data_IF_602189732247
#
_entry.id   IF_602189732247
#
_cell.length_a   1.000
_cell.length_b   1.000
_cell.length_c   1.000
_cell.angle_alpha   90.00
_cell.angle_beta   90.00
_cell.angle_gamma   90.00
#
_symmetry.space_group_name_H-M   'P 1'
#
loop_
_entity.id
_entity.type
_entity.pdbx_description
1 polymer ?
#
# COMPACT_ATOMS: atom_id res chain seq x y z
N UNK A 1 12.96 2.68 17.99
CA UNK A 1 11.77 2.44 17.29
C UNK A 1 12.39 1.55 16.23
N UNK A 2 11.72 0.47 15.82
CA UNK A 2 11.81 -0.27 14.42
C UNK A 2 11.11 0.15 13.05
N UNK A 3 12.22 0.12 12.00
CA UNK A 3 11.70 0.74 10.80
C UNK A 3 10.21 0.65 10.74
N UNK A 4 9.78 1.88 10.11
CA UNK A 4 8.67 1.45 9.40
C UNK A 4 8.21 2.68 8.10
N UNK A 5 6.99 2.11 7.23
CA UNK A 5 6.40 3.47 6.37
C UNK A 5 5.01 3.66 7.30
N UNK A 6 4.75 4.95 7.30
CA UNK A 6 3.41 5.21 7.84
C UNK A 6 2.70 6.18 6.43
N UNK A 7 1.49 5.85 6.00
CA UNK A 7 0.52 6.37 4.71
C UNK A 7 -0.13 6.90 5.82
N UNK A 8 -0.63 8.76 5.26
CA UNK A 8 -1.58 9.13 5.82
C UNK A 8 -2.18 9.53 5.06
N UNK A 9 -3.41 9.34 4.73
CA UNK A 9 -4.93 10.06 4.26
C UNK A 9 -5.51 10.78 4.88
N UNK A 10 -5.55 12.18 4.82
CA UNK A 10 -6.09 13.05 5.99
C UNK A 10 -6.81 14.43 4.82
N UNK A 11 -8.00 14.74 5.29
CA UNK A 11 -8.10 16.24 4.62
C UNK A 11 -8.05 16.20 3.36
N UNK A 12 -7.64 15.45 2.23
CA UNK A 12 -7.73 15.12 0.70
C UNK A 12 -5.94 15.49 0.88
N UNK A 13 -5.43 15.59 1.77
CA UNK A 13 -4.03 14.84 1.64
C UNK A 13 -3.48 13.78 1.84
N UNK A 14 -2.10 13.75 1.32
CA UNK A 14 -1.58 12.40 1.12
C UNK A 14 0.07 12.27 1.88
N UNK A 15 0.37 11.81 2.61
CA UNK A 15 1.87 11.98 3.62
C UNK A 15 2.17 10.52 3.56
N UNK A 16 3.18 10.30 3.30
CA UNK A 16 4.24 9.43 3.52
C UNK A 16 5.39 9.74 4.82
N UNK A 17 5.54 9.11 5.99
CA UNK A 17 6.76 9.26 7.40
C UNK A 17 7.07 7.65 6.99
N UNK A 18 8.72 8.06 6.63
CA UNK A 18 9.09 6.54 7.41
C UNK A 18 10.21 6.61 8.08
N UNK A 19 10.49 6.16 8.82
CA UNK A 19 11.79 5.43 9.87
C UNK A 19 12.72 4.34 9.28
N UNK A 20 13.99 4.91 9.01
CA UNK A 20 15.12 4.07 8.97
C UNK A 20 15.73 3.80 9.69
N UNK A 21 15.44 3.47 10.85
CA UNK A 21 16.31 3.58 12.19
C UNK A 21 17.74 5.22 12.42
N UNK A 22 17.87 5.81 11.43
CA UNK A 22 18.76 6.90 11.22
C UNK A 22 17.82 8.46 11.78
N UNK A 23 16.98 8.42 10.88
CA UNK A 23 15.97 9.76 10.96
C UNK A 23 14.47 9.34 9.95
N UNK A 24 13.75 10.41 10.47
CA UNK A 24 12.82 10.53 10.15
C UNK A 24 12.81 10.83 8.77
N UNK A 25 11.95 10.19 7.23
CA UNK A 25 11.89 10.83 6.27
C UNK A 25 10.32 11.25 5.81
N UNK A 26 9.73 12.61 5.93
CA UNK A 26 8.48 12.63 5.69
C UNK A 26 8.50 13.43 4.38
N UNK A 27 7.39 13.19 3.70
CA UNK A 27 7.07 13.78 2.15
C UNK A 27 5.53 13.75 1.96
N UNK A 28 5.38 14.67 1.30
CA UNK A 28 3.96 14.98 0.75
C UNK A 28 3.62 14.31 -0.41
N UNK A 29 3.03 13.29 -0.93
CA UNK A 29 2.51 12.51 -2.31
C UNK A 29 1.05 13.55 -2.81
N UNK A 30 0.78 13.19 -4.33
CA UNK A 30 0.19 13.68 -4.86
C UNK A 30 -1.23 12.61 -4.25
N UNK A 31 -2.25 13.04 -3.66
CA UNK A 31 -3.44 12.37 -3.42
C UNK A 31 -4.32 11.78 -4.86
N UNK A 32 -4.09 12.13 -5.91
CA UNK A 32 -4.27 11.40 -7.19
C UNK A 32 -3.35 10.01 -7.62
N UNK A 33 -2.58 10.43 -6.91
CA UNK A 33 -0.98 9.37 -7.46
C UNK A 33 -1.40 7.53 -7.34
N UNK A 34 -0.88 7.08 -7.89
CA UNK A 34 -0.49 5.84 -7.23
C UNK A 34 0.79 5.42 -7.06
N UNK A 35 1.03 4.81 -5.58
CA UNK A 35 2.04 4.13 -5.06
C UNK A 35 2.61 2.74 -4.78
N UNK A 36 3.21 2.44 -4.84
CA UNK A 36 3.67 1.14 -4.31
C UNK A 36 4.76 0.89 -3.53
N UNK A 37 4.24 0.18 -2.45
CA UNK A 37 5.36 -0.02 -1.16
C UNK A 37 5.66 -1.47 -1.22
N UNK A 38 6.99 -1.29 -0.61
CA UNK A 38 7.43 -3.07 -0.35
C UNK A 38 8.26 -3.11 0.84
N UNK A 39 8.61 -4.02 1.69
CA UNK A 39 9.42 -4.12 2.64
C UNK A 39 10.17 -3.91 2.83
N UNK A 40 11.68 -3.58 3.08
CA UNK A 40 12.49 -3.75 3.10
C UNK A 40 13.43 -4.36 3.72
N UNK A 41 12.37 -5.15 5.04
CA UNK A 41 13.04 -6.50 5.44
C UNK A 41 12.89 -7.31 4.77
N UNK A 42 11.74 -7.57 3.43
CA UNK A 42 11.47 -8.84 2.90
C UNK A 42 12.25 -8.67 1.50
N UNK A 43 12.34 -7.30 0.94
CA UNK A 43 12.73 -7.49 -0.29
C UNK A 43 14.18 -6.33 -0.48
N UNK A 44 15.01 -6.63 -1.11
CA UNK A 44 16.16 -6.65 -1.08
C UNK A 44 16.09 -5.10 -2.23
N UNK A 45 17.14 -4.21 -2.51
CA UNK A 45 17.44 -3.25 -3.44
C UNK A 45 16.99 -3.73 -5.03
N UNK A 46 17.13 -4.50 -5.29
CA UNK A 46 16.58 -5.21 -6.76
C UNK A 46 15.83 -5.66 -6.93
N UNK A 47 14.77 -6.47 -5.82
CA UNK A 47 13.22 -6.70 -5.96
C UNK A 47 12.59 -5.88 -5.83
N UNK A 48 12.70 -4.77 -5.19
CA UNK A 48 12.05 -3.01 -4.59
C UNK A 48 11.68 -2.73 -6.15
N UNK A 49 13.27 -2.44 -7.02
CA UNK A 49 13.19 -1.85 -8.17
C UNK A 49 12.31 -2.68 -9.58
N UNK A 50 11.88 -4.06 -9.38
CA UNK A 50 12.05 -4.77 -10.12
C UNK A 50 10.29 -4.49 -10.32
N UNK A 51 9.86 -4.64 -8.46
CA UNK A 51 7.99 -4.29 -8.50
C UNK A 51 7.64 -3.14 -8.45
N UNK A 52 8.14 -2.08 -8.77
CA UNK A 52 7.86 -0.96 -8.97
C UNK A 52 8.36 -0.70 -10.52
N UNK A 53 9.11 -1.11 -11.52
CA UNK A 53 8.67 -1.56 -12.86
C UNK A 53 7.83 -2.25 -13.08
N UNK A 54 7.36 -3.81 -12.96
CA UNK A 54 6.00 -4.12 -13.02
C UNK A 54 5.06 -3.16 -13.10
N UNK A 55 4.45 -2.69 -11.60
CA UNK A 55 3.58 -1.54 -11.21
C UNK A 55 3.44 -0.59 -11.95
N UNK A 56 4.24 0.28 -12.65
CA UNK A 56 4.59 1.53 -13.68
C UNK A 56 4.10 0.89 -15.04
N UNK A 57 4.85 -0.28 -15.30
CA UNK A 57 4.14 -0.87 -16.78
C UNK A 57 3.23 -1.41 -16.84
N UNK A 58 2.17 -2.09 -15.19
CA UNK A 58 0.77 -2.17 -15.58
C UNK A 58 -0.22 -0.89 -15.39
N UNK A 59 0.34 0.03 -15.18
CA UNK A 59 -0.24 1.76 -15.09
C UNK A 59 -0.57 2.24 -16.04
N UNK A 60 0.66 1.97 -16.94
CA UNK A 60 0.67 2.74 -18.58
C UNK A 60 -0.11 2.25 -19.09
N UNK A 61 -1.20 0.84 -18.74
CA UNK A 61 -2.19 0.27 -19.39
C UNK A 61 -3.64 0.43 -18.98
N UNK A 62 -3.48 1.01 -17.62
CA UNK A 62 -4.44 0.86 -16.54
C UNK A 62 -4.12 2.71 -15.79
N UNK A 63 -5.16 3.47 -16.48
CA UNK A 63 -4.50 5.19 -15.86
C UNK A 63 -5.29 5.30 -14.78
N UNK A 64 -6.18 4.88 -14.63
CA UNK A 64 -7.25 4.87 -13.64
C UNK A 64 -7.66 3.11 -13.27
N UNK A 65 -6.84 2.59 -11.90
CA UNK A 65 -7.54 1.14 -11.99
C UNK A 65 -8.57 1.46 -10.95
N UNK A 66 -9.86 0.82 -10.96
CA UNK A 66 -10.58 0.68 -9.98
C UNK A 66 -10.17 -0.07 -8.92
N UNK A 67 -10.64 -0.88 -7.91
CA UNK A 67 -10.57 -1.38 -6.74
C UNK A 67 -9.91 -3.10 -7.38
N UNK A 68 -11.44 -3.48 -8.40
CA UNK A 68 -10.97 -4.99 -8.91
C UNK A 68 -9.49 -5.25 -9.22
N UNK A 69 -9.58 -4.35 -10.66
CA UNK A 69 -7.98 -4.43 -11.34
C UNK A 69 -7.18 -3.76 -10.29
N UNK A 70 -7.01 -3.29 -9.18
CA UNK A 70 -5.56 -3.02 -8.38
C UNK A 70 -5.80 -4.50 -7.51
N UNK A 71 -6.94 -5.08 -6.88
CA UNK A 71 -6.71 -6.49 -5.98
C UNK A 71 -6.15 -7.45 -7.32
N UNK A 72 -6.42 -7.55 -8.72
CA UNK A 72 -6.23 -8.54 -9.11
C UNK A 72 -4.55 -7.98 -9.74
N UNK A 73 -4.06 -6.83 -10.00
CA UNK A 73 -2.75 -6.73 -9.83
C UNK A 73 -1.49 -7.53 -8.76
N UNK A 74 -2.52 -7.03 -7.62
CA UNK A 74 -1.93 -7.27 -6.34
C UNK A 74 -1.43 -8.94 -6.09
N UNK A 75 -2.67 -10.00 -6.82
CA UNK A 75 -2.76 -11.46 -6.67
C UNK A 75 -1.80 -11.87 -8.14
N UNK A 76 -1.72 -11.26 -8.72
CA UNK A 76 -1.24 -11.58 -10.23
C UNK A 76 -0.51 -10.81 -11.08
N UNK A 77 0.11 -9.85 -10.66
CA UNK A 77 1.10 -8.99 -11.48
C UNK A 77 2.27 -9.40 -11.46
N UNK A 78 3.34 -8.80 -12.38
CA UNK A 78 4.59 -8.95 -12.57
C UNK A 78 4.74 -10.60 -12.77
N UNK A 79 5.69 -10.39 -12.44
CA UNK A 79 6.39 -11.98 -13.35
C UNK A 79 6.29 -13.10 -11.99
N UNK A 80 5.87 -14.43 -12.74
CA UNK A 80 4.99 -15.35 -11.53
C UNK A 80 6.76 -15.94 -10.75
N UNK A 81 6.74 -15.61 -9.73
CA UNK A 81 8.06 -15.65 -8.72
C UNK A 81 7.01 -15.79 -7.42
N UNK A 82 7.41 -17.32 -7.02
CA UNK A 82 6.76 -17.31 -5.87
C UNK A 82 7.60 -17.01 -4.51
N UNK A 83 8.64 -16.76 -4.78
CA UNK A 83 9.70 -15.65 -3.44
C UNK A 83 9.49 -14.66 -3.85
N UNK A 84 9.32 -13.41 -4.76
CA UNK A 84 9.47 -11.87 -4.75
C UNK A 84 8.48 -11.53 -5.43
N UNK A 85 7.02 -12.23 -5.95
CA UNK A 85 5.97 -11.83 -6.26
C UNK A 85 5.16 -11.20 -5.46
N UNK A 86 4.10 -10.59 -6.00
CA UNK A 86 3.37 -9.35 -5.13
C UNK A 86 2.40 -10.53 -3.67
N UNK A 87 2.68 -12.00 -4.31
CA UNK A 87 2.00 -12.63 -3.34
C UNK A 87 3.33 -13.86 -3.27
N UNK A 88 3.44 -13.42 -2.12
CA UNK A 88 4.97 -14.04 -2.00
C UNK A 88 4.33 -15.55 -1.07
N UNK A 89 5.42 -16.52 -1.30
CA UNK A 89 5.38 -18.04 -0.55
C UNK A 89 6.95 -18.30 -0.51
N UNK A 90 7.68 -18.22 0.19
CA UNK A 90 9.43 -19.13 0.41
C UNK A 90 9.09 -20.10 1.35
N UNK A 91 8.76 -21.25 1.02
CA UNK A 91 8.40 -22.50 1.27
C UNK A 91 7.63 -22.70 2.50
N UNK A 92 6.77 -21.58 2.94
CA UNK A 92 5.87 -21.60 3.61
C UNK A 92 6.43 -21.35 5.30
N UNK A 93 7.86 -20.71 5.22
CA UNK A 93 8.70 -20.19 6.23
C UNK A 93 8.03 -18.66 6.15
N UNK A 94 8.00 -18.21 5.47
CA UNK A 94 7.33 -16.47 4.87
C UNK A 94 6.62 -16.86 4.36
N UNK A 95 5.12 -15.94 4.36
CA UNK A 95 4.01 -15.75 2.54
C UNK A 95 2.59 -15.12 3.02
N UNK A 96 1.92 -14.80 1.77
CA UNK A 96 1.59 -13.83 2.23
C UNK A 96 -0.21 -14.42 2.50
N UNK A 97 -0.44 -14.05 3.47
CA UNK A 97 -1.68 -14.81 4.26
C UNK A 97 -2.89 -13.89 3.77
N UNK A 98 -2.85 -12.76 3.21
CA UNK A 98 -4.03 -11.96 3.14
C UNK A 98 -3.97 -11.05 2.13
N UNK A 99 -5.09 -10.47 1.77
CA UNK A 99 -4.48 -9.21 1.66
C UNK A 99 -6.03 -8.09 1.53
N UNK A 100 -5.48 -7.08 2.26
CA UNK A 100 -6.95 -6.51 2.86
C UNK A 100 -7.04 -5.07 1.72
N UNK A 101 -7.80 -4.90 1.53
CA UNK A 101 -8.63 -3.62 0.81
C UNK A 101 -9.17 -2.97 1.06
N UNK A 102 -9.19 -1.62 1.25
CA UNK A 102 -9.59 -0.96 1.65
C UNK A 102 -10.51 0.60 0.72
N UNK A 103 -11.66 1.03 0.69
CA UNK A 103 -12.16 1.69 -0.62
C UNK A 103 -12.58 3.02 0.55
N UNK A 104 -12.21 4.25 0.11
CA UNK A 104 -12.92 5.82 0.81
C UNK A 104 -13.94 5.64 0.02
N UNK A 105 -15.17 5.32 -0.16
CA UNK A 105 -16.54 6.44 -1.03
C UNK A 105 -17.16 6.95 0.20
N UNK A 106 -16.85 8.51 0.34
CA UNK A 106 -17.58 8.87 1.21
C UNK A 106 -19.45 9.27 1.04
N UNK A 107 -20.30 8.89 2.52
CA UNK A 107 -19.94 8.44 3.53
C UNK A 107 -18.97 7.17 4.14
N UNK A 108 -18.66 6.19 3.05
CA UNK A 108 -18.31 4.98 3.94
C UNK A 108 -17.28 4.65 3.04
N UNK A 109 -16.96 3.68 4.34
CA UNK A 109 -15.78 3.38 3.91
C UNK A 109 -16.18 1.71 4.10
N UNK A 110 -15.14 0.83 3.14
CA UNK A 110 -15.34 -0.40 3.00
C UNK A 110 -14.04 -0.55 2.94
N UNK A 111 -14.03 -2.37 3.52
CA UNK A 111 -13.03 -2.96 3.83
C UNK A 111 -13.09 -4.36 3.73
N UNK A 112 -12.30 -4.75 2.38
CA UNK A 112 -12.56 -6.53 2.21
C UNK A 112 -10.78 -6.92 2.39
N UNK A 113 -11.32 -8.04 3.67
CA UNK A 113 -10.15 -8.84 3.88
C UNK A 113 -10.42 -10.88 3.23
N UNK A 114 -9.47 -10.35 2.10
CA UNK A 114 -9.07 -11.64 1.69
C UNK A 114 -7.97 -12.77 2.65
N UNK A 115 -8.48 -14.10 2.88
CA UNK A 115 -7.89 -15.03 3.31
C UNK A 115 -7.50 -15.93 2.41
N UNK A 116 -6.29 -15.51 2.02
CA UNK A 116 -5.40 -16.23 1.07
C UNK A 116 -5.12 -17.84 1.64
N UNK A 117 -5.51 -18.04 2.79
CA UNK A 117 -4.70 -19.12 3.15
C UNK A 117 -6.62 -20.63 2.93
N UNK A 118 -7.36 -20.17 3.79
CA UNK A 118 -8.45 -20.15 3.97
C UNK A 118 -9.49 -20.05 2.56
N UNK A 119 -9.36 -19.56 1.50
CA UNK A 119 -9.78 -18.81 0.40
C UNK A 119 -11.80 -18.00 1.05
N UNK A 120 -11.29 -17.50 1.87
CA UNK A 120 -12.50 -16.75 2.80
C UNK A 120 -11.97 -15.08 2.02
N UNK A 121 -13.19 -14.55 1.73
CA UNK A 121 -13.64 -13.41 2.08
C UNK A 121 -14.26 -12.75 2.81
N UNK A 122 -14.21 -11.62 3.87
CA UNK A 122 -15.00 -11.14 4.29
C UNK A 122 -15.11 -9.52 4.47
N UNK A 123 -16.36 -8.70 4.33
CA UNK A 123 -16.50 -7.48 4.04
C UNK A 123 -16.91 -7.06 5.34
N UNK A 124 -16.78 -5.25 5.94
CA UNK A 124 -16.71 -4.86 6.67
C UNK A 124 -16.48 -3.15 6.41
N UNK A 125 -18.37 -2.45 6.80
CA UNK A 125 -18.08 -1.50 6.41
C UNK A 125 -18.09 -0.32 7.47
N UNK A 126 -17.36 0.72 7.62
CA UNK A 126 -17.09 1.47 8.84
C UNK A 126 -17.35 3.35 8.63
N UNK A 127 -18.48 3.70 9.05
CA UNK A 127 -18.79 4.73 9.02
C UNK A 127 -17.85 5.89 9.25
N UNK A 128 -17.25 6.82 8.58
CA UNK A 128 -16.62 7.45 8.72
C UNK A 128 -17.33 9.20 9.20
N UNK A 129 -17.21 9.36 10.28
CA UNK A 129 -17.30 10.67 11.13
C UNK A 129 -16.38 12.15 10.54
N UNK A 130 -17.09 12.56 9.26
CA UNK A 130 -16.56 13.57 8.71
C UNK A 130 -15.95 14.78 10.03
N UNK A 131 -14.65 15.30 10.54
CA UNK A 131 -14.76 16.42 11.22
C UNK A 131 -12.87 16.95 10.17
N UNK A 132 -13.67 17.63 9.08
CA UNK A 132 -12.44 17.39 8.13
C UNK A 132 -11.55 18.99 8.58
N UNK A 133 -10.13 18.47 9.22
CA UNK A 133 -9.49 19.25 9.84
C UNK A 133 -8.32 19.67 8.10
N UNK A 134 -7.79 20.89 8.22
CA UNK A 134 -7.33 21.10 7.27
C UNK A 134 -5.73 20.66 7.13
N UNK A 135 -5.35 20.51 6.12
CA UNK A 135 -4.40 19.79 5.98
C UNK A 135 -3.50 20.17 6.81
N UNK A 136 -2.72 19.33 7.87
CA UNK A 136 -1.33 20.21 8.72
C UNK A 136 -0.13 19.94 7.79
N UNK A 137 0.58 20.93 8.22
CA UNK A 137 1.56 21.53 8.01
C UNK A 137 3.09 20.96 8.81
N UNK A 138 3.50 19.87 8.08
CA UNK A 138 4.46 19.57 9.01
C UNK A 138 5.55 20.36 8.23
N UNK A 139 5.97 21.05 9.61
CA UNK A 139 7.14 21.84 9.18
C UNK A 139 9.10 20.82 9.46
N UNK A 140 9.65 20.84 7.99
CA UNK A 140 10.82 20.67 8.27
C UNK A 140 12.08 20.96 8.99
N UNK A 141 11.75 21.79 9.23
CA UNK A 141 12.55 23.10 10.39
C UNK A 141 12.23 22.53 11.66
N UNK A 142 12.55 21.60 12.54
CA UNK A 142 13.84 21.72 14.04
C UNK A 142 14.91 20.87 13.79
N UNK A 143 16.08 21.56 14.54
CA UNK A 143 17.26 20.98 14.43
C UNK A 143 17.10 20.07 15.35
#
# INVERSE_FOLDING_TARGET
>A
MEPFTLIMADGGCLWEARWDEQRLHVQRLDPSGCYLWSSATLYDAHWRARRQRWFAEWLATHAEPDAEAILHFHRHGGEPDSWNGFVMNRHDLVRTVSITQVVCAPPRLSMTYHDLLRQAVRNDELSLARNPMPCPEFSTDRP
#
